data_IF_942978187533
#
_entry.id   IF_942978187533
#
_cell.length_a   1.000
_cell.length_b   1.000
_cell.length_c   1.000
_cell.angle_alpha   90.00
_cell.angle_beta   90.00
_cell.angle_gamma   90.00
#
_symmetry.space_group_name_H-M   'P 1'
#
loop_
_entity.id
_entity.type
_entity.pdbx_description
1 polymer ?
#
# COMPACT_ATOMS: atom_id res chain seq x y z
N UNK A 1 9.79 -50.22 51.00
CA UNK A 1 10.05 -49.47 49.82
C UNK A 1 10.27 -50.27 48.98
N UNK A 2 9.20 -51.02 48.22
CA UNK A 2 8.70 -52.09 46.78
C UNK A 2 10.06 -51.54 45.49
N UNK A 3 11.06 -52.34 45.14
CA UNK A 3 11.77 -52.48 44.34
C UNK A 3 10.69 -52.35 43.12
N UNK A 4 9.80 -51.60 42.40
CA UNK A 4 9.30 -51.62 41.21
C UNK A 4 10.18 -51.37 40.43
N UNK A 5 10.71 -51.90 39.47
CA UNK A 5 11.02 -51.19 38.11
C UNK A 5 10.55 -50.07 37.43
N UNK A 6 11.29 -49.07 37.36
CA UNK A 6 10.13 -47.89 36.92
C UNK A 6 10.18 -48.00 34.98
N UNK A 7 9.18 -48.80 34.24
CA UNK A 7 8.85 -49.03 33.27
C UNK A 7 8.65 -48.04 32.41
N UNK A 8 8.99 -47.82 31.46
CA UNK A 8 9.44 -46.39 30.67
C UNK A 8 7.66 -46.54 29.92
N UNK A 9 7.05 -45.69 29.75
CA UNK A 9 6.13 -45.10 29.48
C UNK A 9 5.92 -45.63 27.43
N UNK A 10 5.04 -46.94 27.50
CA UNK A 10 5.11 -47.12 26.38
C UNK A 10 3.70 -46.08 25.53
N UNK A 11 4.18 -44.97 25.04
CA UNK A 11 3.26 -44.05 24.62
C UNK A 11 4.33 -43.66 22.99
N UNK A 12 3.61 -43.83 21.92
CA UNK A 12 3.70 -43.44 20.28
C UNK A 12 4.13 -41.78 20.81
N UNK A 13 5.77 -41.78 20.61
CA UNK A 13 6.23 -40.55 20.82
C UNK A 13 5.99 -40.11 19.19
N UNK A 14 5.10 -39.16 18.83
CA UNK A 14 5.18 -38.06 18.14
C UNK A 14 6.27 -37.59 17.79
N UNK A 15 6.79 -37.35 17.04
CA UNK A 15 7.38 -36.07 16.48
C UNK A 15 7.17 -34.70 16.22
N UNK A 16 7.33 -34.01 17.07
CA UNK A 16 6.75 -32.67 16.82
C UNK A 16 7.94 -31.64 16.78
N UNK A 17 8.77 -31.86 15.90
CA UNK A 17 9.33 -30.52 15.92
C UNK A 17 10.32 -30.38 16.52
N UNK A 18 11.13 -29.51 16.66
CA UNK A 18 12.33 -28.99 17.10
C UNK A 18 12.01 -28.39 18.65
N UNK A 19 12.90 -27.85 19.62
CA UNK A 19 12.73 -26.97 20.58
C UNK A 19 12.43 -25.63 20.90
N UNK A 20 13.32 -25.63 19.25
CA UNK A 20 12.58 -23.62 18.76
C UNK A 20 11.01 -23.87 19.00
N UNK A 21 10.18 -22.57 19.02
CA UNK A 21 8.56 -22.43 19.12
C UNK A 21 8.69 -22.87 17.20
N UNK A 22 7.81 -23.43 17.02
CA UNK A 22 7.39 -23.63 15.17
C UNK A 22 6.23 -22.84 16.02
N UNK A 23 5.81 -21.64 15.10
CA UNK A 23 4.25 -21.58 14.56
C UNK A 23 3.52 -22.20 14.04
N UNK A 24 1.96 -22.71 14.43
CA UNK A 24 0.98 -23.41 13.43
C UNK A 24 0.73 -22.94 12.27
N UNK A 25 0.45 -23.67 11.39
CA UNK A 25 0.11 -22.81 10.02
C UNK A 25 -1.39 -21.82 9.77
N UNK A 26 -1.31 -21.67 11.48
CA UNK A 26 -2.62 -20.79 11.83
C UNK A 26 -2.43 -19.37 11.14
N UNK A 27 -3.03 -18.24 10.72
CA UNK A 27 -2.71 -17.23 10.55
C UNK A 27 -2.63 -16.49 11.87
N UNK A 28 -1.44 -15.98 12.05
CA UNK A 28 -0.77 -15.29 13.19
C UNK A 28 -1.67 -13.54 13.49
N UNK A 29 -2.43 -13.64 13.71
CA UNK A 29 -3.56 -12.74 13.90
C UNK A 29 -4.30 -12.92 15.54
N UNK A 30 -3.43 -12.12 16.28
CA UNK A 30 -3.66 -12.09 17.86
C UNK A 30 -5.29 -11.50 17.86
N UNK A 31 -6.14 -11.99 18.64
CA UNK A 31 -7.34 -11.65 18.64
C UNK A 31 -7.50 -10.07 19.39
N UNK A 32 -8.20 -8.95 18.99
CA UNK A 32 -8.63 -8.12 19.66
C UNK A 32 -9.01 -8.43 20.83
N UNK A 33 -10.39 -9.47 20.52
CA UNK A 33 -10.85 -9.75 21.57
C UNK A 33 -10.87 -11.37 21.95
N UNK A 34 -10.72 -11.70 23.09
CA UNK A 34 -10.62 -13.57 23.44
C UNK A 34 -12.33 -13.69 23.46
N UNK A 35 -12.60 -14.79 22.35
CA UNK A 35 -13.86 -15.37 22.59
C UNK A 35 -14.48 -16.61 22.47
N UNK A 36 -15.11 -17.78 22.66
CA UNK A 36 -15.38 -18.73 22.54
C UNK A 36 -16.16 -18.68 21.23
N UNK A 37 -15.62 -19.70 20.55
CA UNK A 37 -16.19 -19.99 19.10
C UNK A 37 -16.71 -21.37 19.61
N UNK A 38 -17.70 -21.45 19.75
CA UNK A 38 -18.31 -22.82 19.42
C UNK A 38 -19.43 -23.50 18.22
N UNK A 39 -20.24 -22.25 17.67
CA UNK A 39 -20.85 -22.47 16.60
C UNK A 39 -20.40 -20.84 15.99
N UNK A 40 -19.99 -21.06 14.82
CA UNK A 40 -19.32 -20.06 14.14
C UNK A 40 -20.50 -19.52 13.06
N UNK A 41 -21.16 -20.40 12.62
CA UNK A 41 -22.21 -19.54 12.05
C UNK A 41 -23.43 -18.68 12.31
N UNK A 42 -23.63 -19.66 13.51
CA UNK A 42 -25.04 -19.30 14.36
C UNK A 42 -24.18 -17.76 14.87
N UNK A 43 -22.96 -17.98 15.30
CA UNK A 43 -22.86 -16.21 16.61
C UNK A 43 -22.83 -15.40 14.78
N UNK A 44 -21.97 -15.49 13.76
CA UNK A 44 -21.99 -14.67 12.86
C UNK A 44 -23.57 -14.06 12.56
N UNK A 45 -24.61 -15.09 12.33
CA UNK A 45 -25.67 -14.49 12.17
C UNK A 45 -26.11 -13.68 13.46
N UNK A 46 -25.81 -13.82 14.30
CA UNK A 46 -26.46 -13.15 15.96
C UNK A 46 -25.79 -11.73 15.86
N UNK A 47 -24.54 -11.77 15.59
CA UNK A 47 -23.43 -10.65 15.20
C UNK A 47 -24.30 -9.70 14.19
N UNK A 48 -24.62 -9.82 13.31
CA UNK A 48 -24.80 -9.18 12.13
C UNK A 48 -26.45 -9.02 12.57
N UNK A 49 -27.12 -9.59 12.67
CA UNK A 49 -28.15 -9.04 12.84
C UNK A 49 -28.29 -7.99 14.21
N UNK A 50 -27.22 -8.15 15.34
CA UNK A 50 -27.32 -6.69 16.14
C UNK A 50 -26.63 -5.72 15.36
N UNK A 51 -25.54 -5.87 14.48
CA UNK A 51 -24.96 -4.88 14.03
C UNK A 51 -25.87 -4.10 13.00
N UNK A 52 -26.72 -4.68 12.19
CA UNK A 52 -28.20 -4.22 11.55
C UNK A 52 -28.94 -3.32 12.52
N UNK A 53 -29.73 -3.64 13.59
CA UNK A 53 -30.53 -3.43 14.29
C UNK A 53 -30.47 -2.51 14.78
N UNK A 54 -29.03 -2.63 15.36
CA UNK A 54 -28.42 -1.22 16.41
C UNK A 54 -27.71 0.34 15.97
N UNK A 55 -27.38 -0.18 14.38
CA UNK A 55 -27.00 0.77 13.44
C UNK A 55 -27.62 1.90 12.46
N UNK A 56 -29.09 1.77 12.27
CA UNK A 56 -29.93 2.52 11.72
C UNK A 56 -29.83 4.28 11.50
N UNK A 57 -29.80 4.76 12.56
CA UNK A 57 -29.73 6.29 12.59
C UNK A 57 -28.58 6.70 12.97
N UNK A 58 -27.76 6.29 14.07
CA UNK A 58 -26.91 6.73 14.72
C UNK A 58 -25.99 4.93 15.03
N UNK A 59 -25.07 5.22 15.04
CA UNK A 59 -23.77 3.96 15.24
C UNK A 59 -24.13 3.60 16.44
N UNK A 60 -24.21 2.76 16.93
CA UNK A 60 -23.96 2.14 18.28
C UNK A 60 -22.37 1.70 18.60
N UNK A 61 -22.24 2.52 19.99
CA UNK A 61 -20.99 2.49 20.90
C UNK A 61 -19.85 1.21 20.57
N UNK A 62 -21.05 0.03 20.95
CA UNK A 62 -20.29 -1.29 20.58
C UNK A 62 -20.04 -1.65 18.68
N UNK A 63 -20.32 -1.07 17.96
CA UNK A 63 -20.48 -1.64 16.95
C UNK A 63 -19.38 -1.48 16.40
N UNK A 64 -18.06 -1.05 16.01
CA UNK A 64 -16.32 -1.63 16.08
C UNK A 64 -16.24 -2.48 17.23
N UNK A 65 -16.23 -2.82 17.51
CA UNK A 65 -16.42 -4.08 18.44
C UNK A 65 -16.88 -5.59 17.55
N UNK A 66 -18.19 -5.58 17.44
CA UNK A 66 -19.22 -6.15 17.31
C UNK A 66 -18.36 -6.30 15.39
N UNK A 67 -17.99 -5.59 14.79
CA UNK A 67 -17.62 -5.60 13.50
C UNK A 67 -16.43 -6.58 13.93
N UNK A 68 -15.33 -6.16 14.56
CA UNK A 68 -14.34 -6.99 14.62
C UNK A 68 -14.58 -8.13 15.12
N UNK A 69 -15.42 -8.48 16.35
CA UNK A 69 -15.87 -10.02 16.24
C UNK A 69 -16.37 -10.42 15.01
N UNK A 70 -17.41 -10.03 14.54
CA UNK A 70 -17.92 -10.42 13.02
C UNK A 70 -16.83 -11.06 11.73
N UNK A 71 -15.63 -10.37 11.70
CA UNK A 71 -14.19 -10.68 11.29
C UNK A 71 -13.75 -11.76 11.50
N UNK A 72 -13.07 -11.61 13.47
CA UNK A 72 -12.73 -13.26 14.07
C UNK A 72 -13.87 -14.53 13.50
N UNK A 73 -15.40 -14.13 13.62
CA UNK A 73 -16.20 -15.51 13.31
C UNK A 73 -16.18 -15.96 11.81
N UNK A 74 -15.94 -15.22 11.07
CA UNK A 74 -16.17 -15.26 9.74
C UNK A 74 -14.50 -16.19 9.36
N UNK A 75 -12.96 -15.45 9.58
CA UNK A 75 -11.94 -16.35 10.16
C UNK A 75 -12.08 -17.45 10.50
N UNK A 76 -12.54 -18.02 11.62
CA UNK A 76 -12.86 -19.49 11.99
C UNK A 76 -13.69 -19.99 11.27
N UNK A 77 -15.00 -19.48 10.74
CA UNK A 77 -15.88 -20.05 9.41
C UNK A 77 -15.19 -20.75 8.31
N UNK A 78 -15.48 -22.04 7.64
CA UNK A 78 -15.30 -22.61 6.49
C UNK A 78 -15.82 -21.68 5.30
N UNK A 79 -15.45 -22.36 4.36
CA UNK A 79 -16.01 -21.84 2.80
C UNK A 79 -17.57 -21.51 3.13
N UNK A 80 -17.42 -22.90 2.92
CA UNK A 80 -18.97 -23.33 2.94
C UNK A 80 -20.11 -22.69 3.57
N UNK A 81 -19.67 -23.03 5.31
CA UNK A 81 -20.07 -21.98 5.90
C UNK A 81 -20.82 -20.37 5.59
N UNK A 82 -19.79 -19.72 5.00
CA UNK A 82 -19.87 -18.17 4.71
C UNK A 82 -20.53 -18.41 3.34
N UNK A 83 -20.55 -19.16 2.53
CA UNK A 83 -21.24 -18.65 0.89
C UNK A 83 -22.57 -19.22 1.81
N UNK A 84 -23.09 -20.02 2.54
CA UNK A 84 -24.71 -20.40 3.31
C UNK A 84 -25.24 -19.01 3.68
N UNK A 85 -24.22 -18.21 4.39
CA UNK A 85 -24.43 -17.19 5.43
C UNK A 85 -24.75 -16.01 4.17
N UNK A 86 -23.88 -16.14 3.27
CA UNK A 86 -24.12 -15.04 1.90
C UNK A 86 -25.20 -15.38 1.43
N UNK A 87 -25.40 -17.04 0.85
CA UNK A 87 -26.91 -17.28 0.37
C UNK A 87 -27.92 -16.78 1.41
N UNK A 88 -28.06 -16.29 2.38
CA UNK A 88 -28.88 -16.21 3.13
C UNK A 88 -29.47 -14.79 3.32
N UNK A 89 -28.38 -14.20 2.88
CA UNK A 89 -28.73 -13.03 2.97
C UNK A 89 -28.10 -11.45 2.24
N UNK A 90 -27.62 -12.24 0.56
CA UNK A 90 -27.53 -11.20 -0.36
C UNK A 90 -28.34 -10.32 -1.32
N UNK A 91 -29.27 -10.74 -0.72
CA UNK A 91 -30.89 -9.78 -1.21
C UNK A 91 -31.64 -8.87 0.10
N UNK A 92 -30.40 -8.77 0.95
CA UNK A 92 -31.20 -7.77 2.34
C UNK A 92 -30.31 -6.80 2.44
N UNK A 93 -30.09 -5.48 2.12
CA UNK A 93 -29.34 -4.47 1.48
C UNK A 93 -28.64 -4.24 2.84
N UNK A 94 -28.92 -4.13 3.99
CA UNK A 94 -28.40 -3.60 5.13
C UNK A 94 -27.40 -5.28 5.38
N UNK A 95 -27.87 -6.33 5.37
CA UNK A 95 -27.13 -7.33 5.74
C UNK A 95 -26.05 -7.43 4.88
N UNK A 96 -26.30 -7.43 3.46
CA UNK A 96 -25.08 -7.67 2.58
C UNK A 96 -24.26 -6.78 2.54
N UNK A 97 -24.57 -5.19 3.16
CA UNK A 97 -23.86 -4.41 2.90
C UNK A 97 -22.53 -4.60 4.72
N UNK A 98 -23.11 -5.04 5.08
CA UNK A 98 -21.71 -5.36 6.35
C UNK A 98 -21.44 -6.61 6.06
N UNK A 99 -21.66 -7.75 5.46
CA UNK A 99 -20.59 -8.91 4.88
C UNK A 99 -20.35 -8.12 4.07
N UNK A 100 -20.03 -7.60 3.12
CA UNK A 100 -18.89 -6.65 2.34
C UNK A 100 -18.21 -5.96 2.35
N UNK A 101 -18.41 -5.50 3.76
CA UNK A 101 -17.73 -4.82 4.54
C UNK A 101 -16.44 -5.69 5.49
N UNK A 102 -16.99 -6.77 5.76
CA UNK A 102 -16.59 -7.83 6.88
C UNK A 102 -15.72 -8.92 5.94
N UNK A 103 -15.84 -9.45 4.88
CA UNK A 103 -15.20 -10.63 4.34
C UNK A 103 -14.30 -10.17 3.86
N UNK A 104 -13.82 -9.08 3.18
CA UNK A 104 -12.27 -8.28 2.76
C UNK A 104 -11.48 -8.45 4.27
N UNK A 105 -11.81 -7.89 5.17
CA UNK A 105 -11.31 -7.70 6.61
C UNK A 105 -10.89 -9.25 7.35
N UNK A 106 -11.41 -10.43 6.08
CA UNK A 106 -10.89 -12.10 6.75
C UNK A 106 -9.51 -11.76 6.61
N UNK A 107 -8.74 -11.44 5.43
CA UNK A 107 -7.95 -10.83 5.23
C UNK A 107 -7.13 -12.50 3.99
N UNK A 108 -7.89 -13.51 3.99
CA UNK A 108 -7.29 -14.78 3.07
C UNK A 108 -7.55 -14.50 1.64
N UNK A 109 -6.39 -15.57 1.14
CA UNK A 109 -6.79 -15.45 -0.21
C UNK A 109 -7.98 -16.30 -1.04
N UNK A 110 -8.70 -17.09 -0.29
CA UNK A 110 -9.84 -18.05 -0.35
C UNK A 110 -11.05 -16.42 -0.14
N UNK A 111 -10.93 -15.59 0.69
CA UNK A 111 -11.87 -14.46 -0.16
C UNK A 111 -11.79 -13.84 -0.93
N UNK A 112 -10.54 -13.62 -1.46
CA UNK A 112 -10.43 -12.82 -2.74
C UNK A 112 -10.74 -13.55 -3.84
N UNK A 113 -10.50 -14.76 -3.94
CA UNK A 113 -11.65 -16.00 -4.72
C UNK A 113 -12.86 -15.65 -4.47
N UNK A 114 -13.21 -16.10 -3.32
CA UNK A 114 -15.22 -15.98 -3.54
C UNK A 114 -15.42 -14.86 -3.56
N UNK A 115 -14.96 -13.65 -3.57
CA UNK A 115 -15.26 -12.54 -4.06
C UNK A 115 -15.30 -11.95 -5.75
N UNK A 116 -14.06 -12.69 -6.10
CA UNK A 116 -14.05 -12.43 -7.73
C UNK A 116 -15.40 -13.90 -8.67
N UNK A 117 -15.26 -14.78 -7.88
CA UNK A 117 -16.76 -15.99 -8.36
C UNK A 117 -17.75 -15.47 -7.98
N UNK A 118 -17.94 -14.49 -7.37
CA UNK A 118 -19.59 -13.73 -6.95
C UNK A 118 -19.59 -12.46 -8.24
N UNK A 119 -18.37 -12.10 -8.06
CA UNK A 119 -18.72 -10.91 -9.01
C UNK A 119 -18.91 -12.14 -11.17
N UNK A 120 -18.33 -12.49 -11.10
CA UNK A 120 -18.48 -13.59 -12.24
C UNK A 120 -19.81 -13.93 -12.17
N UNK A 121 -20.05 -14.25 -11.16
CA UNK A 121 -21.79 -14.72 -11.44
C UNK A 121 -22.78 -14.02 -11.36
N UNK A 122 -22.76 -12.51 -11.79
CA UNK A 122 -23.85 -11.54 -11.68
C UNK A 122 -23.79 -10.84 -10.48
N UNK A 123 -23.35 -11.84 -8.82
CA UNK A 123 -23.85 -11.72 -7.59
C UNK A 123 -23.71 -10.29 -7.22
N UNK A 124 -22.83 -9.60 -7.54
CA UNK A 124 -22.02 -8.30 -6.90
C UNK A 124 -22.37 -6.82 -8.15
N UNK A 125 -22.65 -6.33 -8.02
CA UNK A 125 -22.73 -5.15 -9.03
C UNK A 125 -21.08 -4.41 -9.03
N UNK A 126 -20.96 -3.82 -10.41
CA UNK A 126 -19.46 -3.26 -10.52
C UNK A 126 -18.86 -2.22 -9.31
N UNK A 127 -19.32 -1.70 -8.45
CA UNK A 127 -19.06 -0.60 -7.45
C UNK A 127 -18.98 -1.66 -6.21
N UNK A 128 -19.63 -2.41 -5.68
CA UNK A 128 -19.48 -3.30 -4.95
C UNK A 128 -18.33 -4.39 -4.85
N UNK A 129 -18.26 -4.95 -6.34
CA UNK A 129 -17.11 -5.52 -6.53
C UNK A 129 -15.76 -4.61 -6.39
N UNK A 130 -15.59 -3.36 -7.34
CA UNK A 130 -14.33 -2.42 -7.12
C UNK A 130 -13.98 -1.80 -5.45
N UNK A 131 -15.08 -1.94 -4.61
CA UNK A 131 -15.19 -1.50 -3.14
C UNK A 131 -14.66 -2.84 -2.23
N UNK A 132 -15.01 -4.07 -2.74
CA UNK A 132 -14.38 -5.09 -1.71
C UNK A 132 -13.32 -5.96 -2.37
N UNK A 133 -12.97 -5.39 -3.51
CA UNK A 133 -11.31 -6.12 -4.20
C UNK A 133 -10.78 -4.59 -3.58
N UNK A 134 -10.76 -3.83 -3.45
CA UNK A 134 -9.93 -2.60 -3.10
C UNK A 134 -9.06 -3.18 -1.60
N UNK A 135 -10.74 -3.76 -0.77
CA UNK A 135 -10.00 -3.94 0.63
C UNK A 135 -9.24 -5.14 0.89
N UNK A 136 -10.08 -5.77 -0.08
CA UNK A 136 -9.29 -7.51 -0.24
C UNK A 136 -8.34 -7.33 -0.48
N UNK A 137 -7.53 -7.00 -1.45
CA UNK A 137 -6.29 -6.50 -2.07
C UNK A 137 -5.26 -6.11 -1.07
N UNK A 138 -5.86 -5.08 -0.14
CA UNK A 138 -5.18 -4.99 1.27
C UNK A 138 -4.94 -5.34 1.99
N UNK A 139 -5.58 -5.91 2.59
CA UNK A 139 -6.07 -6.72 3.59
C UNK A 139 -5.57 -8.49 3.72
N UNK A 140 -5.22 -8.84 2.76
CA UNK A 140 -5.12 -10.34 1.94
C UNK A 140 -3.34 -11.04 2.69
N UNK A 141 -3.02 -11.61 3.65
CA UNK A 141 -2.08 -12.33 3.68
C UNK A 141 -1.43 -12.92 2.42
N UNK A 142 0.10 -12.34 2.31
CA UNK A 142 0.82 -12.39 0.87
C UNK A 142 1.94 -13.42 1.48
N UNK A 143 1.59 -14.58 0.60
CA UNK A 143 2.79 -15.90 0.23
C UNK A 143 2.75 -15.88 -1.09
N UNK A 144 3.99 -16.52 -1.41
CA UNK A 144 4.58 -16.61 -2.98
C UNK A 144 2.84 -17.49 -3.92
N UNK A 145 2.54 -17.94 -3.34
CA UNK A 145 0.77 -19.03 -3.89
C UNK A 145 -0.08 -17.77 -3.97
N UNK A 146 -0.22 -16.83 -3.20
CA UNK A 146 -1.18 -15.37 -3.54
C UNK A 146 -0.85 -14.37 -4.38
N UNK A 147 0.73 -14.45 -4.52
CA UNK A 147 1.40 -13.47 -5.12
C UNK A 147 0.99 -14.13 -6.88
N UNK A 148 1.29 -15.42 -6.66
CA UNK A 148 1.36 -16.20 -8.01
C UNK A 148 -0.36 -16.17 -8.55
N UNK A 149 -0.81 -16.37 -7.41
CA UNK A 149 -2.71 -16.38 -7.83
C UNK A 149 -3.08 -15.16 -8.58
N UNK A 150 -2.43 -14.42 -8.36
CA UNK A 150 -2.40 -12.47 -8.69
C UNK A 150 -1.51 -11.97 -9.88
N UNK A 151 -0.23 -13.12 -10.16
CA UNK A 151 0.93 -13.02 -11.07
C UNK A 151 0.86 -14.02 -12.53
N UNK A 152 0.33 -15.00 -11.87
CA UNK A 152 0.32 -16.00 -12.93
C UNK A 152 -1.58 -15.89 -13.14
N UNK A 153 -2.37 -14.92 -11.90
CA UNK A 153 -3.27 -14.45 -12.09
C UNK A 153 -3.15 -13.28 -13.02
N UNK A 154 -1.88 -12.59 -13.60
CA UNK A 154 -2.29 -11.05 -14.54
C UNK A 154 -1.91 -12.37 -15.94
N UNK A 155 -2.09 -13.74 -16.05
CA UNK A 155 -2.55 -14.41 -16.54
C UNK A 155 -4.28 -15.21 -16.01
N UNK A 156 -4.73 -14.83 -14.91
CA UNK A 156 -6.27 -15.60 -14.24
C UNK A 156 -7.15 -14.61 -14.24
N UNK A 157 -6.45 -12.96 -13.84
CA UNK A 157 -6.81 -11.73 -13.05
C UNK A 157 -6.95 -10.77 -14.51
N UNK A 158 -5.99 -10.88 -15.51
CA UNK A 158 -5.65 -10.00 -16.62
C UNK A 158 -6.63 -10.92 -17.72
N UNK A 159 -6.53 -12.47 -17.46
CA UNK A 159 -7.60 -13.34 -18.38
C UNK A 159 -8.70 -13.98 -17.67
N UNK A 160 -8.78 -13.04 -16.97
CA UNK A 160 -10.18 -13.47 -15.83
C UNK A 160 -10.95 -12.95 -17.00
N UNK A 161 -11.83 -13.67 -17.50
CA UNK A 161 -12.93 -13.63 -18.37
C UNK A 161 -13.44 -12.22 -18.82
N UNK A 162 -13.70 -12.01 -20.47
CA UNK A 162 -13.61 -10.60 -21.52
C UNK A 162 -14.10 -9.88 -20.59
N UNK A 163 -15.17 -9.72 -19.76
CA UNK A 163 -15.76 -8.68 -18.90
C UNK A 163 -14.83 -7.86 -17.87
N UNK A 164 -13.93 -8.48 -17.12
CA UNK A 164 -12.99 -7.70 -16.63
C UNK A 164 -12.12 -7.00 -17.47
N UNK A 165 -10.91 -7.89 -18.27
CA UNK A 165 -10.34 -7.19 -19.40
C UNK A 165 -10.35 -6.05 -19.72
N UNK A 166 -12.34 -5.95 -19.76
CA UNK A 166 -12.53 -4.31 -20.67
C UNK A 166 -13.16 -3.37 -20.59
N UNK A 167 -12.91 -3.39 -18.32
CA UNK A 167 -13.09 -2.59 -18.06
C UNK A 167 -12.09 -1.90 -16.75
N UNK A 168 -11.43 -0.63 -17.70
CA UNK A 168 -10.13 -0.26 -17.32
C UNK A 168 -10.19 -0.07 -15.99
N UNK A 169 -10.88 0.71 -15.35
CA UNK A 169 -11.06 0.96 -13.96
C UNK A 169 -10.50 -0.38 -13.12
N UNK A 170 -11.21 -1.70 -13.24
CA UNK A 170 -10.45 -2.82 -12.66
C UNK A 170 -9.25 -3.03 -13.42
N UNK A 171 -9.00 -3.48 -14.29
CA UNK A 171 -7.67 -3.16 -14.16
C UNK A 171 -6.82 -2.68 -13.90
N UNK A 172 -6.73 -1.00 -13.96
CA UNK A 172 -5.66 -0.38 -13.00
C UNK A 172 -5.31 -0.74 -11.39
N UNK A 173 -6.69 -1.07 -10.89
CA UNK A 173 -7.04 -1.54 -9.31
C UNK A 173 -6.40 -3.02 -8.93
N UNK A 174 -6.44 -3.65 -10.38
CA UNK A 174 -5.75 -5.12 -9.59
C UNK A 174 -4.03 -4.91 -10.20
N UNK A 175 -3.86 -4.31 -10.92
CA UNK A 175 -2.40 -4.00 -11.18
C UNK A 175 -1.56 -2.97 -10.03
N UNK A 176 -2.24 -2.59 -9.53
CA UNK A 176 -1.71 -1.55 -8.44
C UNK A 176 -2.02 -2.59 -7.30
N UNK A 177 -3.10 -3.03 -6.80
CA UNK A 177 -2.59 -4.13 -5.94
C UNK A 177 -1.32 -5.18 -5.71
N UNK A 178 -1.71 -5.63 -6.82
CA UNK A 178 -0.30 -6.30 -7.30
C UNK A 178 0.79 -5.94 -6.84
N UNK A 179 1.20 -4.89 -7.26
CA UNK A 179 2.50 -4.10 -6.59
C UNK A 179 2.26 -3.51 -5.19
N UNK A 180 1.36 -3.78 -4.81
CA UNK A 180 1.46 -3.67 -3.19
C UNK A 180 1.35 -4.66 -2.76
N UNK A 181 1.01 -5.81 -3.11
CA UNK A 181 1.23 -7.44 -2.69
C UNK A 181 2.58 -7.50 -2.66
N UNK A 182 3.08 -7.24 -4.11
CA UNK A 182 4.85 -7.40 -3.95
C UNK A 182 5.32 -6.75 -3.14
N UNK A 183 4.99 -5.65 -2.25
CA UNK A 183 5.86 -4.71 -1.51
C UNK A 183 5.78 -5.63 0.04
N UNK A 184 4.24 -5.91 0.53
CA UNK A 184 4.16 -6.49 1.45
C UNK A 184 4.82 -8.00 1.50
N UNK A 185 4.97 -9.05 0.37
CA UNK A 185 5.79 -9.74 0.48
C UNK A 185 7.58 -10.04 0.65
N UNK A 186 8.19 -8.69 0.15
CA UNK A 186 9.03 -8.59 -0.05
C UNK A 186 9.96 -7.64 1.19
N UNK A 187 8.71 -7.45 2.43
CA UNK A 187 8.81 -7.03 3.45
C UNK A 187 9.32 -8.40 4.63
N UNK A 188 8.12 -9.32 4.84
CA UNK A 188 8.22 -10.86 4.78
C UNK A 188 9.50 -11.10 4.62
N UNK A 189 9.69 -11.14 3.38
CA UNK A 189 11.10 -12.56 2.64
C UNK A 189 12.10 -11.45 1.99
N UNK A 190 13.40 -12.31 2.81
CA UNK A 190 14.50 -11.73 2.82
C UNK A 190 15.12 -11.45 1.23
N UNK A 191 14.99 -12.57 0.59
CA UNK A 191 15.24 -12.57 -0.47
C UNK A 191 14.18 -12.63 -1.90
N UNK A 192 13.58 -11.46 -1.72
CA UNK A 192 12.15 -11.17 -2.96
C UNK A 192 12.86 -11.45 -3.94
N UNK A 193 11.83 -12.31 -5.13
CA UNK A 193 12.15 -12.51 -6.39
C UNK A 193 11.72 -11.38 -7.20
N UNK A 194 12.83 -10.87 -8.14
CA UNK A 194 12.47 -10.29 -9.30
C UNK A 194 11.94 -10.31 -10.37
N UNK A 195 11.46 -11.99 -9.94
CA UNK A 195 10.66 -12.29 -11.31
C UNK A 195 9.19 -11.83 -11.15
N UNK A 196 8.96 -11.10 -9.87
CA UNK A 196 7.74 -10.77 -9.72
C UNK A 196 7.34 -9.25 -10.48
N UNK A 197 8.55 -8.99 -11.35
CA UNK A 197 8.49 -7.51 -12.07
C UNK A 197 8.36 -7.71 -13.25
N UNK A 198 8.11 -9.30 -13.82
CA UNK A 198 7.58 -9.51 -14.90
C UNK A 198 6.51 -8.76 -15.87
N UNK A 199 5.92 -9.26 -15.57
CA UNK A 199 4.39 -8.35 -16.23
C UNK A 199 4.95 -6.78 -16.46
N UNK A 200 5.14 -5.86 -15.18
CA UNK A 200 5.48 -4.64 -15.67
C UNK A 200 6.53 -4.40 -16.62
N UNK A 201 8.11 -5.36 -16.59
CA UNK A 201 8.93 -5.31 -17.71
C UNK A 201 8.45 -5.46 -19.10
N UNK A 202 7.69 -6.65 -19.39
CA UNK A 202 6.95 -6.74 -20.45
C UNK A 202 5.87 -5.23 -21.37
N UNK A 203 4.97 -4.81 -20.53
CA UNK A 203 4.05 -3.59 -20.55
C UNK A 203 5.08 -2.76 -20.62
N UNK A 204 6.60 -2.17 -20.37
CA UNK A 204 7.30 -1.10 -21.05
C UNK A 204 7.64 -1.54 -22.15
N UNK A 205 8.07 -2.60 -22.43
CA UNK A 205 8.84 -2.98 -23.76
C UNK A 205 8.01 -2.71 -24.88
N UNK A 206 6.19 -3.04 -24.89
CA UNK A 206 5.33 -2.45 -25.65
C UNK A 206 5.08 -1.02 -25.90
N UNK A 207 5.88 0.03 -25.75
CA UNK A 207 5.69 1.00 -26.17
C UNK A 207 4.04 1.57 -26.07
N UNK A 208 3.21 1.13 -25.10
CA UNK A 208 2.24 1.87 -25.05
C UNK A 208 2.22 2.73 -23.98
N UNK A 209 1.80 3.74 -23.96
CA UNK A 209 1.64 5.05 -23.13
C UNK A 209 0.91 4.92 -21.66
N UNK A 210 -0.26 4.60 -21.56
CA UNK A 210 -1.00 3.73 -20.84
C UNK A 210 -0.33 2.77 -20.03
N UNK A 211 -0.16 1.60 -20.97
CA UNK A 211 0.58 0.44 -20.02
C UNK A 211 1.83 0.93 -19.55
N UNK A 212 2.94 1.64 -19.96
CA UNK A 212 4.10 1.94 -19.37
C UNK A 212 3.57 3.02 -17.95
N UNK A 213 2.61 4.06 -18.34
CA UNK A 213 2.06 4.64 -17.01
C UNK A 213 1.88 3.80 -15.71
N UNK A 214 0.93 2.70 -15.89
CA UNK A 214 0.14 1.89 -15.24
C UNK A 214 1.36 0.99 -14.51
N UNK A 215 2.44 0.53 -15.38
CA UNK A 215 3.67 -0.36 -14.64
C UNK A 215 4.22 -0.06 -13.90
N UNK A 216 4.71 1.78 -14.25
CA UNK A 216 5.79 2.53 -13.28
C UNK A 216 4.87 2.59 -12.18
N UNK A 217 3.95 2.54 -12.02
CA UNK A 217 2.85 2.50 -10.32
C UNK A 217 3.08 1.44 -10.49
N UNK A 218 2.99 0.46 -10.82
CA UNK A 218 2.93 -1.26 -10.10
C UNK A 218 4.48 -1.25 -9.43
N UNK A 219 5.59 -0.63 -10.71
CA UNK A 219 7.09 -0.69 -10.17
C UNK A 219 6.77 -0.04 -8.41
N UNK A 220 6.65 1.40 -8.59
CA UNK A 220 6.20 2.22 -7.68
C UNK A 220 5.93 2.18 -6.61
N UNK A 221 4.69 1.19 -6.89
CA UNK A 221 4.04 0.42 -5.32
C UNK A 221 4.63 -0.53 -4.82
N UNK A 222 5.37 -1.51 -5.77
CA UNK A 222 6.65 -3.17 -5.61
C UNK A 222 7.41 -2.56 -4.91
N UNK A 223 8.32 -1.20 -4.80
CA UNK A 223 9.12 -0.63 -4.74
C UNK A 223 10.80 -1.62 -4.31
N UNK A 224 10.49 -2.40 -5.63
CA UNK A 224 11.52 -3.49 -5.58
C UNK A 224 12.95 -2.96 -5.49
N UNK A 225 14.14 -3.57 -5.63
CA UNK A 225 15.12 -2.58 -6.05
C UNK A 225 15.92 -2.61 -7.32
N UNK A 226 15.19 -4.26 -7.78
CA UNK A 226 15.46 -4.70 -8.70
C UNK A 226 14.85 -4.00 -10.23
N UNK A 227 13.96 -3.11 -9.59
CA UNK A 227 12.81 -2.54 -10.69
C UNK A 227 13.02 -1.08 -11.12
N UNK A 228 14.82 -0.61 -10.46
CA UNK A 228 15.42 0.85 -10.91
C UNK A 228 16.05 0.92 -11.92
N UNK A 229 16.60 -0.54 -12.99
CA UNK A 229 17.14 -0.19 -14.21
C UNK A 229 16.65 -0.11 -14.81
N UNK A 230 14.97 -1.13 -14.68
CA UNK A 230 14.31 -0.69 -15.73
C UNK A 230 13.22 0.94 -15.55
N UNK A 231 13.58 1.39 -14.54
CA UNK A 231 12.44 2.95 -14.80
C UNK A 231 13.87 3.63 -14.80
N UNK A 232 14.98 3.82 -14.71
CA UNK A 232 15.74 4.75 -15.04
C UNK A 232 16.10 4.62 -16.82
N UNK A 233 15.74 3.80 -17.41
CA UNK A 233 16.04 3.67 -19.19
C UNK A 233 14.94 4.87 -19.51
N UNK A 234 13.59 4.91 -18.85
CA UNK A 234 12.74 5.89 -19.32
C UNK A 234 12.71 7.25 -18.45
N UNK A 235 13.71 7.57 -17.78
CA UNK A 235 14.19 8.98 -17.20
C UNK A 235 14.91 9.68 -18.21
N UNK A 236 14.67 11.22 -18.26
CA UNK A 236 15.16 12.04 -19.33
C UNK A 236 16.89 11.94 -19.35
N UNK A 237 17.21 11.58 -17.97
CA UNK A 237 18.75 11.76 -17.76
C UNK A 237 19.72 11.15 -19.10
N UNK A 238 19.75 10.01 -19.45
CA UNK A 238 20.10 9.53 -20.00
C UNK A 238 20.81 10.30 -21.69
N UNK A 239 20.01 11.48 -22.05
CA UNK A 239 19.95 11.79 -23.31
C UNK A 239 19.81 10.64 -24.71
N UNK A 240 18.69 9.87 -24.74
CA UNK A 240 18.47 8.69 -25.58
C UNK A 240 17.13 9.08 -25.94
N UNK A 241 16.33 8.17 -26.91
CA UNK A 241 15.17 8.00 -26.91
C UNK A 241 13.99 8.23 -26.01
N UNK A 242 14.28 7.81 -24.19
CA UNK A 242 13.68 8.50 -23.31
C UNK A 242 13.67 9.66 -23.16
N UNK A 243 14.48 10.73 -23.68
CA UNK A 243 14.19 11.78 -23.79
C UNK A 243 12.99 12.71 -24.71
N UNK A 244 12.30 11.36 -25.28
CA UNK A 244 10.93 11.71 -26.75
C UNK A 244 9.73 11.56 -25.68
N UNK A 245 9.59 10.80 -25.10
CA UNK A 245 8.45 10.27 -23.83
C UNK A 245 8.08 11.15 -23.39
N UNK A 246 6.58 11.14 -23.09
CA UNK A 246 5.60 12.21 -22.91
C UNK A 246 6.09 12.41 -21.59
N UNK A 247 6.24 13.87 -20.62
CA UNK A 247 6.31 14.40 -19.37
C UNK A 247 5.89 13.32 -18.71
N UNK A 248 4.51 12.66 -19.10
CA UNK A 248 3.81 12.08 -17.89
C UNK A 248 4.54 10.96 -17.39
N UNK A 249 5.01 10.12 -18.69
CA UNK A 249 5.51 9.35 -18.25
C UNK A 249 7.19 9.11 -17.22
N UNK A 250 7.68 10.38 -17.45
CA UNK A 250 9.24 11.23 -16.66
C UNK A 250 8.36 11.43 -15.60
N UNK A 251 7.39 11.94 -15.12
CA UNK A 251 6.59 12.03 -13.65
C UNK A 251 6.49 10.59 -13.21
N UNK A 252 5.58 9.78 -13.69
CA UNK A 252 5.47 8.24 -13.34
C UNK A 252 6.93 7.66 -12.90
N UNK A 253 7.80 7.74 -13.81
CA UNK A 253 9.14 7.17 -13.49
C UNK A 253 9.88 8.07 -12.26
N UNK A 254 9.59 8.95 -11.77
CA UNK A 254 10.23 9.78 -10.91
C UNK A 254 9.88 9.39 -9.92
N UNK A 255 8.31 9.21 -9.50
CA UNK A 255 7.31 9.15 -8.54
C UNK A 255 7.79 7.20 -8.32
N UNK A 256 7.84 6.50 -9.48
CA UNK A 256 8.03 5.00 -8.73
C UNK A 256 9.47 5.23 -8.22
N UNK A 257 10.19 5.98 -7.50
CA UNK A 257 11.56 5.30 -7.02
C UNK A 257 11.22 5.88 -5.59
N UNK A 258 10.28 6.37 -4.84
CA UNK A 258 10.01 6.96 -4.31
C UNK A 258 10.10 5.26 -2.50
N UNK A 259 9.67 4.47 -3.34
CA UNK A 259 9.82 3.36 -2.15
C UNK A 259 10.64 2.72 -2.56
N UNK A 260 11.28 2.14 -3.71
CA UNK A 260 13.11 1.93 -3.65
C UNK A 260 13.53 2.60 -2.17
N UNK A 261 13.39 4.38 -2.42
CA UNK A 261 14.43 4.94 -1.68
C UNK A 261 13.76 4.78 -0.09
N UNK A 262 12.56 4.64 0.12
CA UNK A 262 12.32 4.13 1.35
C UNK A 262 13.07 2.86 2.18
N UNK A 263 13.46 2.06 1.11
CA UNK A 263 14.26 1.00 1.22
C UNK A 263 16.02 0.94 0.99
N UNK A 264 16.30 1.26 0.54
CA UNK A 264 17.40 1.80 0.10
C UNK A 264 17.72 3.21 -0.51
N UNK A 265 18.35 4.38 -0.16
CA UNK A 265 18.49 5.34 -0.49
C UNK A 265 19.07 5.76 -1.25
N UNK A 266 20.36 4.66 -0.89
CA UNK A 266 21.71 5.36 -1.37
C UNK A 266 22.34 5.23 -2.82
N UNK A 267 21.25 3.81 -3.41
CA UNK A 267 20.55 3.60 -4.81
C UNK A 267 19.93 4.58 -5.55
N UNK A 268 19.18 5.56 -4.56
CA UNK A 268 18.47 6.27 -6.04
C UNK A 268 18.85 8.12 -5.87
N UNK A 269 19.58 8.01 -4.27
CA UNK A 269 20.06 9.57 -4.49
C UNK A 269 21.12 9.95 -5.69
N UNK A 270 21.63 9.21 -6.35
CA UNK A 270 22.80 9.63 -7.27
C UNK A 270 21.52 9.88 -8.75
N UNK A 271 20.59 8.97 -9.07
CA UNK A 271 20.07 9.30 -10.00
C UNK A 271 18.89 10.76 -10.19
N UNK A 272 18.51 10.59 -8.70
CA UNK A 272 17.75 11.63 -8.24
C UNK A 272 18.43 13.17 -8.61
N UNK A 273 19.74 13.05 -7.67
CA UNK A 273 20.75 14.57 -7.98
C UNK A 273 21.12 14.96 -8.85
N UNK A 274 21.12 13.74 -10.08
CA UNK A 274 21.37 14.39 -11.54
C UNK A 274 19.68 14.82 -12.14
N UNK A 275 19.18 13.90 -12.01
CA UNK A 275 17.84 15.01 -12.70
C UNK A 275 17.90 16.18 -12.09
N UNK A 276 17.81 16.81 -10.86
CA UNK A 276 17.87 17.78 -10.35
C UNK A 276 18.96 18.89 -11.09
N UNK A 277 20.02 18.39 -11.09
CA UNK A 277 21.18 19.01 -11.76
C UNK A 277 21.54 19.56 -13.29
N UNK A 278 20.79 18.42 -13.49
CA UNK A 278 20.97 18.32 -15.01
C UNK A 278 20.18 19.51 -15.83
N UNK A 279 21.32 20.78 -16.03
CA UNK A 279 21.02 22.11 -17.26
C UNK A 279 20.14 21.51 -18.61
N UNK A 280 20.29 20.77 -18.97
CA UNK A 280 19.48 20.22 -20.30
C UNK A 280 18.31 19.87 -19.86
N UNK A 281 17.85 19.46 -18.74
CA UNK A 281 16.46 19.54 -18.32
C UNK A 281 15.71 20.97 -17.63
N UNK A 282 16.49 21.55 -17.36
CA UNK A 282 16.45 23.39 -17.02
C UNK A 282 17.97 24.15 -17.70
N UNK A 283 17.13 24.13 -18.76
CA UNK A 283 18.18 25.34 -19.77
C UNK A 283 18.34 26.58 -19.42
N UNK A 284 19.38 26.88 -18.55
CA UNK A 284 20.17 27.83 -18.08
C UNK A 284 19.99 28.80 -17.27
N UNK A 285 20.82 29.05 -15.90
CA UNK A 285 20.78 30.43 -15.44
C UNK A 285 19.74 31.14 -14.46
N UNK A 286 19.73 30.78 -13.04
CA UNK A 286 19.17 31.61 -12.32
C UNK A 286 17.13 31.88 -12.83
N UNK A 287 16.81 31.10 -13.92
CA UNK A 287 15.75 31.23 -14.03
C UNK A 287 15.20 29.27 -14.01
N UNK A 288 15.01 29.05 -13.80
CA UNK A 288 14.00 27.89 -13.38
C UNK A 288 13.00 28.67 -11.80
N UNK A 289 12.61 29.65 -11.50
CA UNK A 289 12.45 30.45 -10.25
C UNK A 289 11.27 29.11 -8.91
N UNK A 290 10.73 28.31 -9.75
CA UNK A 290 9.77 27.53 -10.01
C UNK A 290 9.90 26.65 -9.07
N UNK A 291 11.39 25.73 -9.34
CA UNK A 291 12.61 24.81 -9.28
C UNK A 291 13.07 25.58 -7.89
N UNK A 292 13.95 26.53 -7.48
CA UNK A 292 14.18 27.21 -7.16
C UNK A 292 13.76 27.95 -5.62
N UNK A 293 12.49 28.31 -6.13
CA UNK A 293 11.51 28.33 -4.41
C UNK A 293 10.95 26.83 -4.06
N UNK A 294 10.64 26.00 -5.06
CA UNK A 294 10.40 24.72 -4.60
C UNK A 294 11.66 24.38 -3.50
N UNK A 295 12.53 24.19 -4.11
CA UNK A 295 13.85 23.61 -3.47
C UNK A 295 13.85 24.39 -1.89
N UNK A 296 14.26 26.15 -2.33
CA UNK A 296 14.30 26.23 -1.16
C UNK A 296 13.13 26.29 -0.02
N UNK A 297 11.90 26.30 -0.16
CA UNK A 297 10.57 26.01 0.51
C UNK A 297 10.68 24.70 1.21
N UNK A 298 11.07 23.68 0.55
CA UNK A 298 11.34 22.18 1.08
C UNK A 298 12.60 22.32 2.22
N UNK A 299 13.56 22.74 2.21
CA UNK A 299 14.50 22.84 2.70
C UNK A 299 14.67 23.83 3.96
N UNK A 300 13.49 24.92 3.81
CA UNK A 300 13.39 25.88 4.46
C UNK A 300 12.28 25.06 5.29
N UNK A 301 11.10 24.48 5.43
CA UNK A 301 10.40 24.15 6.08
C UNK A 301 10.88 22.70 6.56
N UNK A 302 11.93 21.61 6.09
CA UNK A 302 12.67 20.63 6.83
C UNK A 302 13.40 21.11 8.02
N UNK A 303 13.94 22.47 8.02
CA UNK A 303 14.92 22.51 9.50
C UNK A 303 13.96 22.79 10.62
N UNK A 304 12.44 22.84 10.48
CA UNK A 304 11.49 23.02 11.73
C UNK A 304 11.21 21.72 12.21
N UNK A 305 11.53 20.85 11.36
CA UNK A 305 10.85 19.43 11.91
C UNK A 305 11.24 18.82 12.97
N UNK A 306 10.83 17.48 13.74
CA UNK A 306 11.10 16.98 14.55
C UNK A 306 11.12 16.09 15.02
N UNK A 307 10.37 15.00 14.07
CA UNK A 307 10.31 14.04 13.96
C UNK A 307 11.55 13.32 14.17
N UNK A 308 12.20 12.33 14.97
CA UNK A 308 13.20 11.83 15.22
C UNK A 308 14.05 11.06 13.82
N UNK A 309 13.20 10.55 12.93
CA UNK A 309 13.86 9.54 11.57
C UNK A 309 14.08 10.85 10.85
N UNK A 310 13.63 11.91 10.80
CA UNK A 310 14.40 12.78 9.31
C UNK A 310 15.22 13.66 10.92
N UNK A 311 16.08 13.89 11.81
CA UNK A 311 16.51 15.14 12.98
C UNK A 311 17.57 15.13 11.74
N UNK A 312 18.36 13.66 11.24
CA UNK A 312 19.84 14.26 10.13
C UNK A 312 19.25 14.77 9.21
N UNK A 313 18.01 15.29 8.46
CA UNK A 313 18.15 15.93 7.57
C UNK A 313 17.56 17.17 7.76
N UNK A 314 16.92 17.39 9.06
CA UNK A 314 16.85 18.65 9.89
C UNK A 314 18.00 19.25 9.88
N UNK A 315 18.56 19.16 9.97
CA UNK A 315 20.39 19.35 10.66
C UNK A 315 21.12 19.74 9.38
N UNK A 316 20.95 18.60 8.16
CA UNK A 316 21.53 19.55 6.79
C UNK A 316 20.54 20.50 6.46
N UNK A 317 19.46 20.76 6.51
CA UNK A 317 18.56 21.70 6.26
C UNK A 317 18.98 22.83 6.46
N UNK A 318 18.77 22.85 8.41
CA UNK A 318 19.77 23.73 8.97
C UNK A 318 20.90 24.73 8.37
N UNK A 319 21.91 23.48 8.27
CA UNK A 319 22.64 24.19 7.69
C UNK A 319 22.74 24.63 5.77
N UNK A 320 21.89 23.73 4.96
CA UNK A 320 22.05 24.51 3.72
C UNK A 320 21.22 25.71 3.73
N UNK A 321 20.10 26.11 4.62
CA UNK A 321 19.28 27.94 4.57
C UNK A 321 20.54 28.79 5.14
N UNK A 322 21.49 28.38 5.11
CA UNK A 322 22.78 29.33 6.04
C UNK A 322 23.36 30.04 4.68
N UNK A 323 23.27 28.97 3.67
CA UNK A 323 24.22 28.71 2.56
C UNK A 323 23.63 29.33 1.08
N UNK A 324 21.97 29.78 1.53
CA UNK A 324 21.05 30.21 0.54
C UNK A 324 20.86 31.36 0.10
N UNK A 325 20.46 32.17 -0.71
CA UNK A 325 20.02 33.75 -0.44
C UNK A 325 18.59 33.81 0.24
N UNK A 326 17.93 34.61 1.33
CA UNK A 326 17.56 34.60 1.78
C UNK A 326 16.18 35.73 1.00
N UNK A 327 17.03 35.63 -0.29
CA UNK A 327 15.60 36.25 -0.93
C UNK A 327 14.99 36.07 -1.69
N UNK A 328 14.90 34.23 -1.94
CA UNK A 328 14.08 33.35 -1.95
C UNK A 328 12.78 32.68 -1.50
N UNK A 329 13.09 33.64 -0.13
CA UNK A 329 12.16 32.92 0.97
C UNK A 329 10.71 34.29 0.12
N UNK A 330 11.07 35.36 0.06
CA UNK A 330 10.41 36.55 -0.04
C UNK A 330 9.30 36.21 -1.48
N UNK A 331 9.77 35.28 -2.52
CA UNK A 331 8.89 35.00 -3.53
C UNK A 331 7.74 35.11 -3.30
N UNK A 332 6.47 35.66 -4.15
CA UNK A 332 5.57 35.53 -3.92
C UNK A 332 4.62 34.17 -4.02
N UNK A 333 3.40 33.30 -3.90
CA UNK A 333 2.55 32.57 -4.13
C UNK A 333 2.78 31.82 -5.65
N UNK A 334 2.72 32.62 -6.25
CA UNK A 334 2.97 32.83 -8.02
C UNK A 334 4.25 31.60 -8.75
N UNK A 335 4.86 30.92 -7.58
CA UNK A 335 6.37 30.11 -7.62
C UNK A 335 5.73 29.19 -6.33
N UNK A 336 6.06 27.83 -7.62
CA UNK A 336 6.14 26.61 -6.50
C UNK A 336 6.83 26.86 -5.22
N UNK A 337 6.27 25.76 -4.41
CA UNK A 337 6.28 25.85 -2.96
C UNK A 337 6.13 24.64 -2.28
N UNK A 338 7.06 24.03 -1.80
CA UNK A 338 6.89 23.26 -0.36
C UNK A 338 6.45 23.55 0.93
N UNK A 339 6.16 22.87 1.57
CA UNK A 339 5.29 23.32 2.83
C UNK A 339 5.45 21.53 3.90
N UNK A 340 6.06 21.32 4.92
CA UNK A 340 5.76 20.48 5.85
C UNK A 340 5.83 20.71 7.05
N UNK A 341 5.32 20.14 8.13
CA UNK A 341 4.93 20.68 9.83
C UNK A 341 5.03 19.62 10.16
N UNK A 342 5.53 19.11 11.02
CA UNK A 342 4.86 18.14 12.08
C UNK A 342 5.10 18.60 13.96
N UNK A 343 4.33 17.54 14.17
CA UNK A 343 3.94 17.33 15.73
C UNK A 343 4.37 15.94 16.22
N UNK A 344 5.58 16.16 17.23
CA UNK A 344 6.02 14.85 17.60
C UNK A 344 5.76 15.16 19.10
N UNK A 345 5.43 13.75 19.94
CA UNK A 345 5.20 14.00 21.25
C UNK A 345 5.91 12.21 21.68
N UNK A 346 7.89 13.03 21.89
CA UNK A 346 9.24 12.08 22.35
C UNK A 346 8.59 11.61 23.75
N UNK A 347 7.87 11.89 24.94
CA UNK A 347 7.32 10.38 25.79
C UNK A 347 6.53 9.55 25.41
N UNK A 348 5.70 9.89 24.40
CA UNK A 348 4.96 9.15 23.83
C UNK A 348 4.84 7.96 22.49
N UNK A 349 6.27 8.66 21.91
CA UNK A 349 6.68 8.41 20.57
C UNK A 349 5.49 8.22 19.79
N UNK A 350 4.33 9.03 19.85
CA UNK A 350 3.73 9.29 18.73
C UNK A 350 3.72 11.11 18.22
N UNK A 351 3.09 11.14 16.53
CA UNK A 351 3.42 12.35 16.28
C UNK A 351 2.31 12.20 14.81
N UNK A 352 2.49 13.21 14.19
CA UNK A 352 2.08 13.44 12.85
C UNK A 352 2.76 14.79 11.87
N UNK A 353 2.67 14.27 10.64
CA UNK A 353 3.19 15.18 10.05
C UNK A 353 2.43 15.21 8.31
N UNK A 354 1.96 17.20 8.14
CA UNK A 354 1.56 17.24 7.23
C UNK A 354 2.51 17.62 6.24
N UNK A 355 2.18 17.10 4.86
CA UNK A 355 3.62 17.92 3.76
C UNK A 355 2.13 18.35 2.72
N UNK A 356 2.64 19.80 1.65
CA UNK A 356 1.93 19.93 0.84
C UNK A 356 3.04 20.69 -0.44
N UNK A 357 3.11 20.34 -1.81
CA UNK A 357 3.69 20.61 -2.94
C UNK A 357 2.99 20.90 -4.01
N UNK A 358 2.97 22.80 -3.96
CA UNK A 358 2.55 23.35 -5.38
C UNK A 358 3.29 23.37 -5.72
N UNK A 359 2.84 23.22 -7.48
CA UNK A 359 4.05 23.19 -8.90
C UNK A 359 2.98 23.86 -9.71
N UNK A 360 3.57 24.99 -9.82
CA UNK A 360 3.12 26.48 -10.48
C UNK A 360 3.81 26.15 -11.70
N UNK A 361 2.87 26.77 -12.99
CA UNK A 361 3.55 27.39 -14.16
C UNK A 361 3.78 28.63 -14.62
N UNK A 362 4.54 29.45 -14.93
CA UNK A 362 4.66 30.86 -15.35
C UNK A 362 3.56 31.25 -16.17
N UNK A 363 3.06 30.67 -16.99
CA UNK A 363 1.96 30.55 -17.86
C UNK A 363 0.67 30.66 -17.49
N UNK A 364 0.09 30.50 -15.92
CA UNK A 364 -0.99 30.47 -14.83
C UNK A 364 -1.26 30.79 -13.89
N UNK A 365 -2.51 31.02 -13.22
CA UNK A 365 -2.69 32.01 -12.17
C UNK A 365 -2.62 30.78 -11.43
N UNK A 366 -3.36 29.19 -11.54
CA UNK A 366 -3.58 28.08 -11.16
C UNK A 366 -2.35 27.09 -11.13
N UNK A 367 -1.64 26.09 -9.50
CA UNK A 367 -0.75 25.51 -9.73
C UNK A 367 -1.20 24.56 -10.55
N UNK A 368 -0.24 23.93 -11.45
CA UNK A 368 0.02 22.89 -12.59
C UNK A 368 -0.33 21.15 -11.75
N UNK A 369 0.30 21.26 -10.44
CA UNK A 369 -0.20 20.48 -9.63
C UNK A 369 -0.19 20.65 -8.14
N UNK A 370 -0.96 20.01 -7.33
CA UNK A 370 -0.59 20.16 -6.09
C UNK A 370 -0.52 18.61 -5.03
N UNK A 371 0.26 18.37 -4.57
CA UNK A 371 0.00 17.23 -3.90
C UNK A 371 0.39 17.29 -2.40
N UNK A 372 -0.54 16.90 -1.50
CA UNK A 372 -0.70 16.39 0.11
C UNK A 372 -0.38 15.10 0.54
N UNK A 373 0.13 15.20 1.58
CA UNK A 373 0.65 13.94 2.13
C UNK A 373 0.42 14.31 3.50
N UNK A 374 -0.57 13.18 4.54
CA UNK A 374 0.03 12.69 5.80
C UNK A 374 0.49 11.72 6.17
N UNK A 375 1.88 11.67 7.22
CA UNK A 375 2.26 10.75 7.61
C UNK A 375 1.88 10.85 9.09
N UNK A 376 2.08 9.27 9.75
CA UNK A 376 1.71 9.43 11.03
C UNK A 376 2.76 8.32 11.83
N UNK A 377 3.29 8.30 13.06
CA UNK A 377 4.27 7.94 13.50
C UNK A 377 3.92 7.52 15.10
N UNK A 378 4.23 6.73 15.68
CA UNK A 378 3.64 5.62 16.44
C UNK A 378 5.03 4.59 16.79
N UNK A 379 5.37 4.37 18.40
CA UNK A 379 6.33 3.27 18.85
C UNK A 379 7.10 3.32 17.66
N UNK A 380 8.24 4.03 17.08
CA UNK A 380 9.15 3.77 16.73
C UNK A 380 9.24 3.60 14.66
N UNK A 381 7.99 3.33 14.44
CA UNK A 381 7.17 2.85 13.26
C UNK A 381 6.67 4.48 12.47
N UNK A 382 6.89 4.76 11.08
CA UNK A 382 6.09 5.90 10.74
C UNK A 382 5.39 5.22 9.57
N UNK A 383 4.42 5.87 9.17
CA UNK A 383 3.47 5.07 8.01
C UNK A 383 2.62 6.61 7.29
N UNK A 384 3.41 6.22 5.97
CA UNK A 384 2.51 6.81 4.93
C UNK A 384 0.69 7.14 5.12
N UNK A 385 -0.32 7.66 5.20
CA UNK A 385 -1.57 7.99 5.79
C UNK A 385 -1.88 7.61 4.53
N UNK A 386 -2.06 9.11 3.82
CA UNK A 386 -2.69 9.19 2.61
C UNK A 386 -1.73 10.88 2.14
N UNK A 387 -2.28 10.50 0.37
CA UNK A 387 -1.44 11.19 -0.31
C UNK A 387 -2.10 11.70 -1.65
#
# INVERSE_FOLDING_TARGET
IEKTPVVPIKADYLARGSLQYEFATEILQTPIQLMKISDAPAQIVEVLKHLVVNNVAMVHDDAPLKFVQLVQLLRAATLENIEAIWAQYKNEPVYRRWLLDALPAVGTPVIVKLIKEKFLAGELTLPEFIQTLVVALQMVTVDLETIQLTAVGTSYILKMHEKIATIPALREIVMLGYGSMIAKYCVAVPTCPAELLRIAAEAIAKNNIPEITLALKVLGNAGHPASLKLIMKLLPVLKTAAAAMPIRVHVDAILALRNIAKKDPKLVQPVALQLVLDRALHPETETNMQVASFAYSQIKSLTRITAPDMAAVAGAAHVATKLLSPKLDRLSFRFSRALKIDIYHTPLMIGAAGSAYMINDAATILPRAVVAKARAYMAGAAADVLE
#
